data_IF_592367413011
#
_entry.id   IF_592367413011
#
_cell.length_a   1.000
_cell.length_b   1.000
_cell.length_c   1.000
_cell.angle_alpha   90.00
_cell.angle_beta   90.00
_cell.angle_gamma   90.00
#
_symmetry.space_group_name_H-M   'P 1'
#
loop_
_entity.id
_entity.type
_entity.pdbx_description
1 polymer ?
#
# COMPACT_ATOMS: atom_id res chain seq x y z
N UNK A 1 -0.62 17.61 -1.51
CA UNK A 1 0.18 17.15 -2.57
C UNK A 1 -0.51 15.52 -1.94
N UNK A 2 -1.36 15.49 -3.39
CA UNK A 2 -1.73 14.03 -3.75
C UNK A 2 -0.45 12.78 -3.55
N UNK A 3 -0.40 11.81 -2.72
CA UNK A 3 0.58 10.79 -2.97
C UNK A 3 0.38 9.54 -3.97
N UNK A 4 1.12 10.02 -5.28
CA UNK A 4 0.82 8.87 -6.28
C UNK A 4 1.21 7.91 -5.59
N UNK A 5 0.27 7.03 -5.38
CA UNK A 5 1.20 5.68 -5.14
C UNK A 5 1.51 4.23 -6.38
N UNK A 6 2.45 4.19 -6.29
CA UNK A 6 3.21 3.28 -7.63
C UNK A 6 3.05 1.59 -6.76
N UNK A 7 3.74 0.77 -8.19
CA UNK A 7 4.04 -0.48 -7.60
C UNK A 7 5.11 -0.42 -7.52
N UNK A 8 5.14 -1.43 -5.94
CA UNK A 8 6.99 -1.37 -5.51
C UNK A 8 6.62 -0.26 -4.25
N UNK A 9 5.42 0.67 -4.14
CA UNK A 9 5.26 1.42 -2.90
C UNK A 9 5.09 0.84 -1.54
N UNK A 10 6.17 0.63 -0.59
CA UNK A 10 5.53 -0.05 1.21
C UNK A 10 4.28 0.72 1.86
N UNK A 11 3.61 0.47 1.91
CA UNK A 11 2.49 1.04 2.41
C UNK A 11 1.53 0.72 3.62
N UNK A 12 1.18 1.25 4.33
CA UNK A 12 0.26 0.68 5.50
C UNK A 12 -0.59 0.80 4.92
N UNK A 13 -1.77 0.05 5.20
CA UNK A 13 -3.50 -0.30 4.59
C UNK A 13 -3.95 -0.45 6.55
N UNK A 14 -4.97 0.63 6.18
CA UNK A 14 -6.00 0.58 7.84
C UNK A 14 -6.60 -0.19 7.05
N UNK A 15 -7.30 -1.31 8.25
CA UNK A 15 -8.58 -1.93 8.16
C UNK A 15 -9.26 -2.39 6.73
N UNK A 16 -8.91 -3.85 6.20
CA UNK A 16 -9.53 -3.91 4.83
C UNK A 16 -10.34 -4.92 5.35
N UNK A 17 -11.50 -5.71 4.28
CA UNK A 17 -12.27 -6.24 4.74
C UNK A 17 -13.23 -6.52 5.90
N UNK A 18 -12.43 -7.92 6.27
CA UNK A 18 -12.74 -8.48 7.87
C UNK A 18 -11.57 -7.86 9.29
N UNK A 19 -10.29 -7.31 8.37
CA UNK A 19 -9.04 -7.09 9.46
C UNK A 19 -9.29 -6.31 10.31
N UNK A 20 -8.87 -6.40 11.59
CA UNK A 20 -9.25 -5.40 12.85
C UNK A 20 -8.14 -4.35 13.08
N UNK A 21 -6.99 -4.96 12.69
CA UNK A 21 -5.64 -4.47 13.01
C UNK A 21 -5.09 -4.14 11.36
N UNK A 22 -4.23 -2.61 11.61
CA UNK A 22 -3.58 -2.47 10.75
C UNK A 22 -2.99 -3.29 10.04
N UNK A 23 -2.11 -3.08 8.80
CA UNK A 23 -1.27 -4.29 8.14
C UNK A 23 -0.28 -3.32 7.22
N UNK A 24 1.21 -3.59 7.18
CA UNK A 24 1.71 -2.93 6.19
C UNK A 24 2.28 -4.17 4.56
N UNK A 25 2.35 -3.55 3.65
CA UNK A 25 2.84 -4.31 2.61
C UNK A 25 3.10 -3.33 1.43
N UNK A 26 3.16 -4.33 0.18
CA UNK A 26 3.94 -3.65 -0.81
C UNK A 26 2.72 -3.55 -1.74
N UNK A 27 2.60 -2.21 -2.13
CA UNK A 27 1.65 -2.54 -3.60
C UNK A 27 2.43 -3.41 -4.84
N UNK A 28 1.79 -4.25 -5.25
CA UNK A 28 1.72 -4.88 -6.52
C UNK A 28 1.14 -4.61 -7.71
N UNK A 29 -0.39 -4.07 -7.29
CA UNK A 29 -1.26 -3.64 -8.54
C UNK A 29 -1.54 -1.98 -7.85
N UNK A 30 -1.81 -0.93 -8.93
CA UNK A 30 -2.39 0.34 -8.40
C UNK A 30 -3.52 0.14 -9.50
N UNK A 31 -4.75 0.16 -8.86
CA UNK A 31 -6.02 0.29 -9.58
C UNK A 31 -6.39 2.11 -9.81
N UNK A 32 -7.76 2.18 -9.78
CA UNK A 32 -7.97 3.43 -10.40
C UNK A 32 -8.30 4.66 -9.29
N UNK A 33 -9.19 3.55 -8.24
CA UNK A 33 -9.32 4.04 -6.82
C UNK A 33 -8.82 3.18 -5.92
N UNK A 34 -8.26 2.23 -6.10
CA UNK A 34 -7.87 0.77 -5.11
C UNK A 34 -6.16 1.00 -5.55
N UNK A 35 -5.51 0.41 -4.25
CA UNK A 35 -4.36 -0.53 -5.10
C UNK A 35 -4.44 -1.85 -3.95
N UNK A 36 -3.93 -3.05 -4.85
CA UNK A 36 -3.22 -4.17 -4.35
C UNK A 36 -1.89 -4.04 -3.41
N UNK A 37 -2.47 -4.72 -2.30
CA UNK A 37 -1.30 -4.61 -1.22
C UNK A 37 -1.00 -5.83 -1.06
N UNK A 38 0.15 -6.46 -1.32
CA UNK A 38 0.77 -7.92 -0.33
C UNK A 38 1.44 -7.36 0.37
N UNK A 39 0.69 -8.08 1.92
CA UNK A 39 0.52 -8.02 3.34
C UNK A 39 2.50 -8.68 3.07
N UNK A 40 2.99 -7.62 3.80
CA UNK A 40 4.78 -8.50 4.28
C UNK A 40 4.49 -8.63 5.88
N UNK A 41 3.39 -7.42 6.81
CA UNK A 41 3.56 -7.42 7.86
C UNK A 41 1.99 -7.20 8.33
N UNK A 42 1.54 -8.24 9.33
CA UNK A 42 0.20 -8.34 9.84
C UNK A 42 0.60 -8.95 11.12
N UNK A 43 -1.10 -8.61 12.18
CA UNK A 43 -0.97 -8.94 13.39
C UNK A 43 -1.21 -10.44 13.19
N UNK A 44 -0.98 -11.38 14.09
CA UNK A 44 -1.19 -13.10 14.27
C UNK A 44 -2.86 -13.29 14.40
N UNK A 45 -3.41 -12.15 14.69
CA UNK A 45 -4.96 -12.58 14.72
C UNK A 45 -6.06 -12.31 13.91
N UNK A 46 -5.33 -11.62 12.77
CA UNK A 46 -5.40 -11.29 11.13
C UNK A 46 -5.03 -12.15 10.29
N UNK A 47 -4.41 -13.27 10.80
CA UNK A 47 -3.61 -14.48 9.43
C UNK A 47 -4.14 -15.40 9.11
N UNK A 48 -5.71 -15.13 9.79
CA UNK A 48 -6.76 -16.61 9.27
C UNK A 48 -7.55 -15.74 8.00
N UNK A 49 -7.82 -13.93 7.94
CA UNK A 49 -8.21 -13.60 7.32
C UNK A 49 -7.04 -13.25 5.73
N UNK A 50 -5.76 -12.79 6.55
CA UNK A 50 -4.61 -12.55 5.71
C UNK A 50 -4.85 -13.65 4.35
N UNK A 51 -4.41 -14.84 4.98
CA UNK A 51 -4.32 -16.09 4.60
C UNK A 51 -5.22 -16.51 3.32
N UNK A 52 -6.94 -16.37 4.18
CA UNK A 52 -7.82 -16.52 3.37
C UNK A 52 -7.92 -15.54 1.93
N UNK A 53 -7.63 -14.41 1.73
CA UNK A 53 -7.09 -13.65 0.88
C UNK A 53 -5.73 -13.96 0.16
N UNK A 54 -5.28 -15.18 -0.20
CA UNK A 54 -3.65 -15.16 -0.30
C UNK A 54 -2.61 -14.05 0.04
N UNK A 55 -2.86 -13.39 1.07
CA UNK A 55 -1.53 -12.57 1.49
C UNK A 55 -1.62 -10.74 0.85
N UNK A 56 -3.40 -11.01 -0.18
CA UNK A 56 -3.28 -9.74 -1.06
C UNK A 56 -4.62 -8.59 0.02
N UNK A 57 -4.06 -7.69 0.23
CA UNK A 57 -5.17 -6.23 0.66
C UNK A 57 -5.69 -5.58 -0.80
N UNK A 58 -6.84 -5.26 -0.86
CA UNK A 58 -6.93 -4.15 -1.56
C UNK A 58 -7.95 -3.09 -1.02
N UNK A 59 -7.11 -2.10 -0.71
CA UNK A 59 -7.43 -1.32 -0.18
C UNK A 59 -7.62 0.36 -0.48
N UNK A 60 -8.15 1.25 -0.63
CA UNK A 60 -8.63 2.90 -0.78
C UNK A 60 -7.41 3.78 -1.19
N UNK A 61 -7.02 4.17 -2.63
CA UNK A 61 -5.88 4.50 -2.40
C UNK A 61 -6.11 6.27 -1.14
N UNK A 62 -7.05 6.36 -1.02
CA UNK A 62 -6.84 7.31 0.17
C UNK A 62 -6.83 6.48 1.33
N UNK A 63 -7.00 5.15 1.92
CA UNK A 63 -6.85 4.71 3.46
C UNK A 63 -5.62 4.29 2.92
N UNK A 64 -4.32 4.62 1.91
CA UNK A 64 -3.12 3.48 2.22
C UNK A 64 -2.12 4.46 2.29
N UNK A 65 -1.35 4.38 3.66
CA UNK A 65 -0.74 5.36 3.87
C UNK A 65 0.71 4.97 3.79
N UNK A 66 1.36 5.96 2.59
CA UNK A 66 2.70 5.55 2.51
C UNK A 66 3.59 5.48 2.78
N UNK A 67 4.50 4.41 3.67
CA UNK A 67 5.46 4.49 4.32
C UNK A 67 6.69 4.45 4.28
N UNK A 68 7.39 3.65 3.08
CA UNK A 68 8.29 4.09 1.96
C UNK A 68 7.80 4.40 0.51
N UNK A 69 8.40 5.23 0.27
CA UNK A 69 8.28 5.30 -1.16
C UNK A 69 8.98 4.60 -1.76
N UNK A 70 8.94 3.87 -2.60
CA UNK A 70 9.86 3.22 -4.22
C UNK A 70 10.89 4.33 -4.31
N UNK A 71 12.01 4.36 -4.75
CA UNK A 71 13.26 5.12 -4.90
C UNK A 71 12.38 6.00 -6.14
N UNK A 72 11.78 6.84 -6.06
CA UNK A 72 11.41 7.83 -7.72
C UNK A 72 12.65 8.03 -8.31
N UNK A 73 12.77 7.81 -9.60
CA UNK A 73 13.69 8.70 -9.55
C UNK A 73 13.57 10.28 -9.58
N UNK A 74 14.64 10.51 -9.12
CA UNK A 74 14.39 12.42 -8.95
C UNK A 74 14.43 12.77 -10.20
N UNK A 75 13.35 13.18 -10.86
CA UNK A 75 12.87 14.46 -11.41
C UNK A 75 13.25 15.86 -10.29
N UNK A 76 14.36 15.94 -10.60
CA UNK A 76 14.79 17.28 -10.52
C UNK A 76 14.03 18.10 -11.09
N UNK A 77 13.23 19.06 -10.98
CA UNK A 77 12.53 20.06 -11.88
C UNK A 77 13.91 20.90 -12.38
N UNK A 78 13.69 20.54 -13.69
CA UNK A 78 15.15 21.10 -14.58
C UNK A 78 15.25 22.69 -14.67
N UNK A 79 16.65 23.04 -15.20
CA UNK A 79 16.93 24.19 -14.90
C UNK A 79 15.87 25.44 -15.08
N UNK A 80 15.84 26.72 -13.51
CA UNK A 80 15.85 28.37 -14.51
C UNK A 80 16.41 28.85 -12.83
N UNK A 81 17.14 29.69 -12.78
CA UNK A 81 18.41 30.46 -13.34
C UNK A 81 19.26 30.79 -12.75
#
# INVERSE_FOLDING_TARGET
MAVELKIGDYVQGKKFASLEHDFKGEIEKVYENSVLVLIKEFTKSDEPIVNEYNHRAVIRKSEAKLIKAAPKPVVEPEAEE
#
